data_IF_893832145683
#
_entry.id   IF_893832145683
#
_cell.length_a   1.000
_cell.length_b   1.000
_cell.length_c   1.000
_cell.angle_alpha   90.00
_cell.angle_beta   90.00
_cell.angle_gamma   90.00
#
_symmetry.space_group_name_H-M   'P 1'
#
loop_
_entity.id
_entity.type
_entity.pdbx_description
1 polymer ?
#
# COMPACT_ATOMS: atom_id res chain seq x y z
N UNK A 1 12.03 -1.52 21.16
CA UNK A 1 11.13 -1.28 22.31
C UNK A 1 11.13 0.65 22.78
N UNK A 2 12.19 1.12 23.04
CA UNK A 2 12.27 2.20 23.48
C UNK A 2 11.30 3.16 22.91
N UNK A 3 11.51 3.12 21.01
CA UNK A 3 10.74 3.56 20.21
C UNK A 3 9.03 3.63 20.69
N UNK A 4 9.12 2.85 20.75
CA UNK A 4 7.28 2.03 20.37
C UNK A 4 6.64 2.92 22.33
N UNK A 5 7.03 3.69 23.02
CA UNK A 5 6.61 4.09 24.08
C UNK A 5 6.53 5.38 23.92
N UNK A 6 7.20 6.67 22.76
CA UNK A 6 6.90 7.41 22.07
C UNK A 6 6.43 7.40 21.20
N UNK A 7 4.72 7.75 21.94
CA UNK A 7 3.68 8.07 20.91
C UNK A 7 3.15 9.48 20.44
N UNK A 8 2.97 9.75 19.14
CA UNK A 8 2.34 11.27 18.76
C UNK A 8 0.75 11.09 19.50
N UNK A 9 0.97 12.39 20.02
CA UNK A 9 -0.10 12.93 21.00
C UNK A 9 -0.98 14.16 20.54
N UNK A 10 -1.17 14.19 19.34
CA UNK A 10 -2.14 15.31 18.32
C UNK A 10 -0.75 16.78 18.75
N UNK A 11 0.35 16.91 18.55
CA UNK A 11 1.51 17.81 19.50
C UNK A 11 2.95 17.21 18.50
N UNK A 12 2.96 17.73 17.10
CA UNK A 12 4.43 17.76 16.54
C UNK A 12 5.84 17.70 17.30
N UNK A 13 5.52 19.11 18.24
CA UNK A 13 6.57 19.86 18.66
C UNK A 13 7.59 19.26 19.50
N UNK A 14 6.19 18.65 20.51
CA UNK A 14 6.03 17.70 21.73
C UNK A 14 7.02 16.41 21.44
N UNK A 15 6.05 16.37 20.31
CA UNK A 15 6.63 14.53 19.94
C UNK A 15 8.02 14.74 19.15
N UNK A 16 8.51 15.56 18.24
CA UNK A 16 9.89 16.32 18.45
C UNK A 16 10.85 15.91 19.55
N UNK A 17 10.20 16.57 20.74
CA UNK A 17 11.20 16.97 21.79
C UNK A 17 11.76 15.62 22.68
N UNK A 18 10.19 14.89 22.46
CA UNK A 18 10.20 13.27 22.98
C UNK A 18 11.25 12.54 22.34
N UNK A 19 11.17 12.67 21.13
CA UNK A 19 11.97 11.70 20.17
C UNK A 19 13.28 12.27 20.78
N UNK A 20 13.86 13.17 20.26
CA UNK A 20 15.33 14.01 20.66
C UNK A 20 15.53 13.35 22.13
N UNK A 21 14.92 13.01 23.02
CA UNK A 21 15.45 12.87 23.85
C UNK A 21 15.65 11.43 24.34
N UNK A 22 15.12 11.25 23.57
CA UNK A 22 15.04 9.28 23.44
C UNK A 22 16.51 8.81 22.74
N UNK A 23 16.63 10.18 21.76
CA UNK A 23 18.03 9.56 20.23
C UNK A 23 19.23 10.25 21.37
N UNK A 24 19.20 11.35 22.11
CA UNK A 24 20.05 11.99 23.15
C UNK A 24 20.50 10.34 23.74
N UNK A 25 19.64 10.14 24.17
CA UNK A 25 19.87 9.54 25.25
C UNK A 25 20.52 7.90 25.05
N UNK A 26 20.11 7.08 24.19
CA UNK A 26 20.72 6.07 23.18
C UNK A 26 22.56 6.54 22.85
N UNK A 27 22.16 7.83 22.33
CA UNK A 27 23.74 8.12 21.70
C UNK A 27 24.28 8.37 23.23
N UNK A 28 23.95 8.76 24.66
CA UNK A 28 25.23 8.88 25.72
C UNK A 28 25.43 7.48 25.61
N UNK A 29 24.26 6.68 25.99
CA UNK A 29 24.72 5.42 26.33
C UNK A 29 25.40 4.58 25.34
N UNK A 30 25.51 4.81 24.32
CA UNK A 30 26.38 4.23 22.70
C UNK A 30 27.63 4.62 23.45
N UNK A 31 27.90 5.98 23.53
CA UNK A 31 29.50 6.52 23.79
C UNK A 31 29.61 6.28 25.48
N UNK A 32 29.12 5.77 26.03
CA UNK A 32 29.13 5.03 27.40
C UNK A 32 30.22 3.50 26.90
N UNK A 33 29.25 3.20 25.82
CA UNK A 33 29.95 1.50 25.33
C UNK A 33 31.04 1.37 25.04
N UNK A 34 31.15 2.63 24.19
CA UNK A 34 32.91 3.07 23.29
C UNK A 34 33.71 2.98 24.03
N UNK A 35 33.43 3.93 25.39
CA UNK A 35 34.79 4.07 26.13
C UNK A 35 34.81 3.05 26.68
N UNK A 36 34.09 2.27 27.25
CA UNK A 36 34.19 0.56 28.11
C UNK A 36 34.82 -0.23 27.46
N UNK A 37 34.73 -0.39 25.98
CA UNK A 37 35.19 -1.26 24.96
C UNK A 37 35.92 -0.62 23.60
N UNK A 38 37.02 -0.41 24.42
CA UNK A 38 38.05 0.34 23.13
C UNK A 38 38.61 -0.12 21.62
N UNK A 39 37.88 -1.86 21.81
CA UNK A 39 38.42 -2.64 20.89
C UNK A 39 37.57 -2.58 19.88
N UNK A 40 36.79 -1.72 19.97
CA UNK A 40 35.09 -1.75 18.85
C UNK A 40 35.75 -0.83 17.93
N UNK A 41 35.63 -1.57 16.61
CA UNK A 41 36.34 -0.86 15.26
C UNK A 41 35.50 0.30 15.04
N UNK A 42 36.16 1.56 14.26
CA UNK A 42 35.31 2.87 13.69
C UNK A 42 34.47 2.83 12.92
N UNK A 43 34.67 1.23 12.30
CA UNK A 43 33.59 1.19 11.49
C UNK A 43 32.11 0.46 12.11
N UNK A 44 32.05 -0.44 13.09
CA UNK A 44 30.44 -0.23 13.77
C UNK A 44 30.55 0.80 14.47
N UNK A 45 31.36 1.74 15.02
CA UNK A 45 31.20 3.13 15.79
C UNK A 45 30.21 3.80 14.65
N UNK A 46 30.79 3.84 13.57
CA UNK A 46 30.28 4.73 12.20
C UNK A 46 28.29 4.34 11.94
N UNK A 47 28.65 2.49 12.12
CA UNK A 47 27.27 2.07 11.26
C UNK A 47 25.95 2.44 12.44
N UNK A 48 26.55 2.28 13.81
CA UNK A 48 25.63 2.44 14.61
C UNK A 48 25.09 4.00 15.12
N UNK A 49 26.20 4.88 15.01
CA UNK A 49 25.37 6.35 14.80
C UNK A 49 24.49 6.68 13.74
N UNK A 50 25.27 5.77 12.78
CA UNK A 50 23.99 6.53 11.66
C UNK A 50 22.63 5.90 11.60
N UNK A 51 22.93 4.57 12.11
CA UNK A 51 21.37 3.97 12.45
C UNK A 51 20.91 4.65 13.67
N UNK A 52 21.42 4.90 14.61
CA UNK A 52 20.45 5.84 15.52
C UNK A 52 19.94 7.11 15.22
N UNK A 53 20.56 8.02 14.17
CA UNK A 53 20.31 8.59 13.22
C UNK A 53 19.20 8.70 12.35
N UNK A 54 19.24 7.94 11.56
CA UNK A 54 18.40 7.65 10.76
C UNK A 54 17.07 6.87 10.90
N UNK A 55 17.38 6.17 11.97
CA UNK A 55 15.86 5.90 13.48
C UNK A 55 15.32 7.09 13.94
N UNK A 56 16.15 7.36 14.24
CA UNK A 56 15.50 9.06 14.70
C UNK A 56 14.44 9.87 13.99
N UNK A 57 15.55 10.28 12.77
CA UNK A 57 14.53 10.50 11.49
C UNK A 57 13.90 10.07 10.78
N UNK A 58 13.84 8.99 10.32
CA UNK A 58 12.41 8.04 10.06
C UNK A 58 11.19 8.40 11.30
N UNK A 59 11.67 8.15 12.31
CA UNK A 59 10.42 8.45 13.38
C UNK A 59 10.27 10.11 13.59
N UNK A 60 10.64 10.69 13.64
CA UNK A 60 10.03 12.26 12.58
C UNK A 60 9.31 12.60 11.48
N UNK A 61 9.52 11.86 10.44
CA UNK A 61 8.73 12.06 9.32
C UNK A 61 8.29 10.64 9.08
N UNK A 62 7.89 10.03 10.34
CA UNK A 62 6.86 8.89 9.89
C UNK A 62 6.38 8.74 11.65
N UNK A 63 5.93 10.00 12.05
CA UNK A 63 5.81 9.73 13.77
C UNK A 63 4.62 8.41 13.90
N UNK A 64 4.58 7.72 15.19
CA UNK A 64 3.90 6.84 16.14
C UNK A 64 3.09 7.52 16.01
N UNK A 65 1.76 7.18 15.50
CA UNK A 65 0.37 7.83 15.50
C UNK A 65 -0.42 6.99 15.82
N UNK A 66 -0.17 5.63 15.47
CA UNK A 66 -1.00 4.67 15.88
C UNK A 66 -0.80 3.44 16.90
N UNK A 67 -1.97 3.58 18.08
CA UNK A 67 -1.77 2.77 18.87
C UNK A 67 -2.11 1.06 18.33
N UNK A 68 -1.17 0.27 18.91
CA UNK A 68 -1.72 -1.18 18.83
C UNK A 68 -1.84 -1.46 20.60
N UNK A 69 -3.45 -2.23 20.43
CA UNK A 69 -3.55 -2.43 22.11
C UNK A 69 -3.46 -3.71 22.33
N UNK A 70 -2.95 -4.62 21.39
CA UNK A 70 -2.34 -5.99 21.78
C UNK A 70 -1.33 -5.77 22.10
N UNK A 71 -0.19 -5.08 21.78
CA UNK A 71 0.88 -5.05 21.49
C UNK A 71 1.29 -3.92 22.70
N UNK A 72 -0.04 -3.17 23.35
CA UNK A 72 0.60 -1.87 24.02
C UNK A 72 1.27 -1.22 23.51
N UNK A 73 1.21 -0.83 22.34
CA UNK A 73 2.59 0.00 21.87
C UNK A 73 2.31 0.91 20.57
N UNK A 74 3.15 2.42 20.47
CA UNK A 74 2.91 3.01 19.40
C UNK A 74 3.92 2.28 18.21
N UNK A 75 3.04 2.70 16.77
CA UNK A 75 3.84 2.59 15.81
C UNK A 75 3.64 3.22 14.61
N UNK A 76 4.48 3.41 13.38
CA UNK A 76 4.58 4.09 12.95
C UNK A 76 3.52 3.86 11.44
N UNK A 77 3.29 4.88 10.65
CA UNK A 77 2.22 4.56 9.60
C UNK A 77 2.66 5.01 8.74
N UNK A 78 2.27 4.19 7.11
CA UNK A 78 2.10 4.59 6.38
C UNK A 78 2.06 5.59 5.56
N UNK A 79 1.31 6.74 5.98
CA UNK A 79 0.25 8.14 5.89
C UNK A 79 1.86 9.12 6.35
N UNK A 80 2.47 8.67 7.25
CA UNK A 80 3.75 9.44 7.72
C UNK A 80 3.22 10.96 8.15
N UNK A 81 4.39 12.04 8.24
CA UNK A 81 4.35 13.11 8.80
C UNK A 81 3.38 14.04 7.52
N UNK A 82 3.23 13.87 6.54
CA UNK A 82 2.30 14.39 5.70
C UNK A 82 0.63 14.42 6.17
N UNK A 83 0.14 13.27 6.42
CA UNK A 83 -1.18 13.36 6.88
C UNK A 83 -1.48 14.03 8.33
N UNK A 84 -0.46 13.78 9.07
CA UNK A 84 -0.22 14.76 10.39
C UNK A 84 -0.29 16.41 9.85
N UNK A 85 0.29 16.79 9.24
CA UNK A 85 0.36 17.91 8.39
C UNK A 85 -1.19 18.67 8.21
N UNK A 86 -1.58 17.52 6.95
CA UNK A 86 -2.57 18.48 6.61
C UNK A 86 -4.01 18.21 7.49
N UNK A 87 -3.83 17.01 8.40
CA UNK A 87 -5.18 17.55 9.09
C UNK A 87 -4.77 18.54 10.21
N UNK A 88 -3.78 18.94 11.12
CA UNK A 88 -3.58 20.09 11.59
C UNK A 88 -3.45 21.19 11.19
N UNK A 89 -3.27 21.49 9.89
CA UNK A 89 -3.34 22.74 9.05
C UNK A 89 -4.68 22.86 8.74
N UNK A 90 -5.73 22.10 8.54
CA UNK A 90 -7.05 22.23 8.62
C UNK A 90 -7.49 22.99 10.29
N UNK A 91 -6.73 23.04 10.86
CA UNK A 91 -7.29 23.26 12.28
C UNK A 91 -6.57 24.71 13.36
N UNK A 92 -5.72 25.03 12.22
CA UNK A 92 -4.33 26.30 13.24
C UNK A 92 -4.33 27.28 11.91
N UNK A 93 -4.21 28.74 12.31
CA UNK A 93 -3.90 29.46 11.50
C UNK A 93 -2.58 29.71 10.92
N UNK A 94 -1.35 29.47 11.91
CA UNK A 94 -0.12 29.21 11.03
C UNK A 94 0.47 27.68 11.04
N UNK A 95 1.24 28.73 9.38
CA UNK A 95 1.26 26.88 8.69
C UNK A 95 2.69 26.35 9.17
N UNK A 96 2.53 25.00 9.02
CA UNK A 96 3.55 23.97 9.66
C UNK A 96 4.47 24.22 8.95
N UNK A 97 6.08 24.38 9.18
CA UNK A 97 7.45 24.79 9.18
C UNK A 97 7.72 23.31 8.92
N UNK A 98 7.82 22.80 8.09
CA UNK A 98 8.55 21.34 8.08
C UNK A 98 10.06 21.41 8.06
N UNK A 99 10.58 22.71 7.36
CA UNK A 99 12.61 22.66 7.44
C UNK A 99 12.99 22.53 9.12
N UNK A 100 11.90 23.35 10.08
CA UNK A 100 12.50 23.69 11.15
C UNK A 100 12.19 22.23 11.97
N UNK A 101 11.19 21.79 11.49
CA UNK A 101 10.84 20.53 12.19
C UNK A 101 12.04 19.61 11.83
N UNK A 102 12.39 19.27 10.58
CA UNK A 102 13.39 18.07 10.31
C UNK A 102 14.98 19.07 10.89
N UNK A 103 14.74 19.90 11.49
CA UNK A 103 15.95 20.41 11.97
C UNK A 103 16.95 21.22 10.62
N UNK A 104 16.38 21.36 9.83
CA UNK A 104 16.89 22.09 8.52
C UNK A 104 17.97 21.28 7.74
N UNK A 105 17.80 19.80 7.38
CA UNK A 105 18.04 18.80 6.92
C UNK A 105 18.44 18.90 5.45
N UNK A 106 19.20 18.43 4.92
CA UNK A 106 19.81 18.64 3.64
C UNK A 106 19.95 17.04 2.64
N UNK A 107 19.41 17.65 1.65
CA UNK A 107 19.25 16.75 0.63
C UNK A 107 20.94 15.94 0.62
N UNK A 108 22.06 16.26 0.37
CA UNK A 108 23.08 16.26 0.63
C UNK A 108 23.53 15.31 1.84
N UNK A 109 22.58 15.73 3.12
CA UNK A 109 22.78 14.26 4.37
C UNK A 109 22.86 13.09 4.26
N UNK A 110 21.96 12.70 3.20
CA UNK A 110 21.80 11.59 2.46
C UNK A 110 22.98 11.16 1.15
N UNK A 111 24.13 11.42 0.86
CA UNK A 111 24.89 11.16 0.24
C UNK A 111 26.09 9.90 0.96
N UNK A 112 25.34 8.94 1.44
CA UNK A 112 26.01 8.28 2.44
C UNK A 112 25.72 6.74 1.37
N UNK A 113 26.75 6.38 0.17
CA UNK A 113 26.13 5.31 -0.24
C UNK A 113 26.60 4.31 -0.11
N UNK A 114 27.24 3.93 0.96
CA UNK A 114 27.87 3.00 2.07
C UNK A 114 26.74 2.74 2.94
N UNK A 115 25.60 3.63 2.75
CA UNK A 115 24.23 2.75 3.76
C UNK A 115 23.19 2.67 3.13
N UNK A 116 23.50 2.25 1.83
CA UNK A 116 22.20 1.68 0.82
C UNK A 116 21.85 0.81 1.36
N UNK A 117 22.44 -0.33 2.10
CA UNK A 117 22.05 -1.69 2.83
C UNK A 117 20.92 -1.18 3.94
N UNK A 118 21.29 0.13 4.83
CA UNK A 118 20.41 0.05 5.91
C UNK A 118 18.82 0.55 5.45
N UNK A 119 17.71 0.09 6.61
CA UNK A 119 16.67 0.32 6.54
C UNK A 119 16.09 1.64 7.01
N UNK A 120 16.70 2.08 7.55
CA UNK A 120 15.98 3.51 8.21
C UNK A 120 16.56 4.50 7.56
N UNK A 121 17.86 4.72 7.12
CA UNK A 121 18.27 5.38 5.78
C UNK A 121 17.47 5.56 4.77
N UNK A 122 17.50 3.64 4.05
CA UNK A 122 16.24 4.19 2.92
C UNK A 122 14.96 4.65 3.17
N UNK A 123 14.42 4.47 4.52
CA UNK A 123 13.27 4.62 4.47
C UNK A 123 12.96 6.34 5.13
N UNK A 124 13.91 6.97 5.41
CA UNK A 124 13.68 8.31 5.80
C UNK A 124 14.56 8.64 4.82
N UNK A 125 15.36 8.46 3.65
CA UNK A 125 15.56 9.32 2.47
C UNK A 125 14.33 9.26 1.48
N UNK A 126 13.72 8.32 1.58
CA UNK A 126 12.16 7.69 0.70
C UNK A 126 11.13 9.26 1.62
N UNK A 127 10.84 8.98 2.85
CA UNK A 127 10.03 10.14 3.45
C UNK A 127 10.34 11.73 3.16
N UNK A 128 11.69 12.14 3.11
CA UNK A 128 12.57 13.48 2.69
C UNK A 128 11.90 13.63 1.41
N UNK A 129 12.09 13.12 0.66
CA UNK A 129 12.37 13.36 -0.97
C UNK A 129 10.38 13.64 -1.07
N UNK A 130 9.46 12.53 -0.65
CA UNK A 130 8.36 13.09 -0.45
C UNK A 130 7.67 13.94 -0.13
N UNK A 131 8.38 14.32 1.16
CA UNK A 131 7.41 15.45 2.07
C UNK A 131 7.71 16.85 2.14
N UNK A 132 9.14 16.67 1.89
CA UNK A 132 10.00 18.23 2.30
C UNK A 132 10.59 18.67 0.37
N UNK A 133 11.31 17.58 -0.16
CA UNK A 133 11.81 18.18 -1.63
C UNK A 133 11.05 18.05 -2.87
N UNK A 134 10.02 17.31 -3.01
CA UNK A 134 8.74 17.23 -3.47
C UNK A 134 7.79 18.25 -3.69
N UNK A 135 7.41 18.96 -2.87
CA UNK A 135 6.32 19.92 -2.51
C UNK A 135 5.05 18.84 -1.78
N UNK A 136 4.26 19.32 -0.59
CA UNK A 136 3.51 18.41 0.33
C UNK A 136 1.98 18.69 -0.40
N UNK A 137 1.40 19.78 -1.41
CA UNK A 137 0.08 19.68 -1.89
C UNK A 137 -0.59 19.05 -2.83
N UNK A 138 -1.47 18.03 -1.82
CA UNK A 138 -3.10 17.40 -2.12
C UNK A 138 -3.36 16.50 -3.41
N UNK A 139 -2.44 16.51 -4.48
CA UNK A 139 -2.51 15.57 -5.49
C UNK A 139 -1.27 14.28 -5.79
N UNK A 140 -1.36 13.51 -4.71
CA UNK A 140 -0.15 12.76 -4.37
C UNK A 140 0.24 11.47 -5.75
N UNK A 141 -0.04 11.74 -6.23
CA UNK A 141 0.14 10.41 -7.86
C UNK A 141 -0.28 10.66 -8.67
N UNK A 142 0.60 11.76 -9.62
CA UNK A 142 -0.27 12.48 -10.99
C UNK A 142 1.09 12.56 -11.83
N UNK A 143 1.20 12.20 -13.04
CA UNK A 143 2.28 12.34 -14.23
C UNK A 143 3.16 13.06 -14.08
N UNK A 144 2.17 14.35 -13.75
CA UNK A 144 3.37 15.67 -13.35
C UNK A 144 4.55 15.41 -12.08
N UNK A 145 3.87 15.16 -10.89
CA UNK A 145 4.43 14.95 -9.55
C UNK A 145 5.38 13.98 -9.70
N UNK A 146 5.37 12.69 -10.72
CA UNK A 146 5.85 11.64 -11.03
C UNK A 146 7.48 12.02 -11.44
N UNK A 147 7.10 13.24 -12.69
CA UNK A 147 8.21 13.74 -13.11
C UNK A 147 9.15 14.52 -12.62
N UNK A 148 8.04 15.27 -11.65
CA UNK A 148 9.10 16.50 -10.58
C UNK A 148 10.26 15.85 -9.64
N UNK A 149 9.32 15.18 -8.82
CA UNK A 149 10.20 13.34 -8.03
C UNK A 149 11.43 12.76 -9.13
N UNK A 150 11.04 12.09 -10.03
CA UNK A 150 12.13 11.61 -10.87
C UNK A 150 13.36 12.86 -11.33
N UNK A 151 12.85 13.92 -11.67
CA UNK A 151 13.77 14.91 -12.50
C UNK A 151 14.63 15.36 -11.04
N UNK A 152 13.62 15.99 -9.70
CA UNK A 152 14.28 16.05 -8.59
C UNK A 152 15.36 14.78 -8.22
N UNK A 153 15.36 13.85 -8.11
CA UNK A 153 16.41 12.49 -7.86
C UNK A 153 17.39 12.65 -9.15
N UNK A 154 17.49 13.09 -10.15
CA UNK A 154 18.30 12.55 -10.91
C UNK A 154 19.04 14.05 -10.58
N UNK A 155 18.63 15.75 -10.67
CA UNK A 155 19.29 16.45 -10.29
C UNK A 155 20.48 16.12 -9.05
N UNK A 156 19.78 15.53 -8.15
CA UNK A 156 20.59 15.94 -6.77
C UNK A 156 21.22 14.42 -6.52
N UNK A 157 21.05 13.64 -6.88
CA UNK A 157 21.55 12.07 -5.67
C UNK A 157 22.29 11.09 -7.10
N UNK A 158 23.28 10.77 -6.64
CA UNK A 158 24.29 10.26 -7.78
C UNK A 158 24.28 8.75 -7.45
N UNK A 159 24.64 7.85 -7.99
CA UNK A 159 24.62 6.53 -8.62
C UNK A 159 25.25 5.91 -7.41
N UNK A 160 25.21 4.53 -6.66
CA UNK A 160 24.20 3.80 -7.42
C UNK A 160 22.60 4.48 -6.40
N UNK A 161 23.03 5.04 -5.33
CA UNK A 161 21.40 5.75 -5.11
C UNK A 161 20.85 6.22 -5.92
N UNK A 162 20.78 6.68 -6.65
CA UNK A 162 19.69 7.22 -7.67
C UNK A 162 18.81 6.05 -8.33
N UNK A 163 19.47 5.16 -8.83
CA UNK A 163 18.97 3.99 -9.19
C UNK A 163 17.87 2.95 -8.64
N UNK A 164 18.12 3.11 -7.08
CA UNK A 164 17.69 2.49 -6.31
C UNK A 164 16.01 3.65 -6.14
N UNK A 165 16.34 4.50 -5.89
CA UNK A 165 15.58 5.57 -5.85
C UNK A 165 14.06 5.87 -6.95
N UNK A 166 14.73 5.19 -8.37
CA UNK A 166 14.00 5.64 -9.24
C UNK A 166 13.14 4.28 -9.26
N UNK A 167 14.00 3.15 -8.88
CA UNK A 167 12.73 1.94 -9.07
C UNK A 167 11.69 1.51 -7.78
N UNK A 168 12.21 2.31 -6.94
CA UNK A 168 11.32 2.89 -5.85
C UNK A 168 10.32 3.78 -5.73
N UNK A 169 10.36 4.88 -6.29
CA UNK A 169 9.45 6.18 -7.40
C UNK A 169 8.39 4.87 -8.28
N UNK A 170 8.93 4.27 -9.32
CA UNK A 170 8.13 3.19 -9.81
C UNK A 170 7.03 2.54 -8.85
N UNK A 171 7.68 2.01 -8.06
CA UNK A 171 7.07 1.09 -7.93
C UNK A 171 6.02 1.32 -6.71
N UNK A 172 6.14 2.56 -6.33
CA UNK A 172 5.11 3.58 -5.02
C UNK A 172 4.00 4.52 -5.97
N UNK A 173 4.69 4.63 -6.81
CA UNK A 173 3.36 4.93 -7.96
C UNK A 173 2.47 4.38 -8.45
N UNK A 174 3.18 2.99 -8.89
CA UNK A 174 2.09 1.89 -9.20
C UNK A 174 1.44 1.46 -7.98
N UNK A 175 1.83 0.78 -6.98
CA UNK A 175 0.90 0.33 -5.84
C UNK A 175 0.18 1.48 -4.75
N UNK A 176 0.63 2.39 -4.31
CA UNK A 176 0.23 3.37 -3.44
C UNK A 176 -0.57 4.51 -4.52
N UNK A 177 -0.46 4.79 -5.60
CA UNK A 177 -0.85 5.84 -6.41
C UNK A 177 -1.90 5.16 -7.31
N UNK A 178 -1.62 4.19 -7.42
CA UNK A 178 -2.72 3.46 -8.53
C UNK A 178 -2.37 3.95 -9.65
N UNK A 179 -1.19 4.03 -9.88
CA UNK A 179 -0.50 4.49 -11.60
C UNK A 179 -0.82 3.29 -12.33
N UNK A 180 -0.52 3.44 -13.41
CA UNK A 180 -0.75 1.90 -14.85
C UNK A 180 -2.67 1.52 -14.36
N UNK A 181 -3.15 2.08 -13.98
CA UNK A 181 -4.36 1.83 -13.62
C UNK A 181 -6.02 2.71 -15.03
N UNK A 182 -5.46 3.70 -15.72
CA UNK A 182 -5.89 4.06 -16.82
C UNK A 182 -4.67 3.81 -18.11
N UNK A 183 -5.15 3.87 -19.17
CA UNK A 183 -4.79 3.68 -20.47
C UNK A 183 -3.55 4.37 -20.62
N UNK A 184 -3.67 6.06 -20.32
CA UNK A 184 -2.79 7.03 -20.22
C UNK A 184 -1.41 7.02 -19.17
N UNK A 185 -1.83 6.50 -17.90
CA UNK A 185 -1.29 5.87 -17.16
C UNK A 185 -0.16 4.46 -17.13
N UNK A 186 -0.83 3.69 -18.10
CA UNK A 186 -0.31 2.42 -17.62
C UNK A 186 0.88 2.55 -18.96
N UNK A 187 0.66 3.74 -20.09
CA UNK A 187 1.51 4.10 -20.96
C UNK A 187 2.37 4.36 -21.18
N UNK A 188 2.17 5.50 -19.86
CA UNK A 188 3.49 6.36 -19.18
C UNK A 188 4.05 5.09 -18.60
N UNK A 189 3.58 4.89 -17.21
CA UNK A 189 4.54 3.62 -16.26
C UNK A 189 5.38 2.46 -17.47
N UNK A 190 5.08 2.11 -18.31
CA UNK A 190 5.91 1.51 -19.08
C UNK A 190 6.93 1.91 -20.08
N UNK A 191 6.67 3.07 -20.79
CA UNK A 191 7.71 3.94 -21.03
C UNK A 191 8.96 4.21 -19.46
N UNK A 192 8.24 4.53 -18.62
CA UNK A 192 9.36 4.89 -17.10
C UNK A 192 10.02 3.01 -16.91
N UNK A 193 9.63 2.22 -16.97
CA UNK A 193 10.03 0.79 -16.57
C UNK A 193 11.01 0.68 -17.72
N UNK A 194 10.64 0.78 -18.71
CA UNK A 194 11.46 0.54 -19.97
C UNK A 194 13.18 1.17 -19.68
N UNK A 195 12.76 2.86 -19.60
CA UNK A 195 13.85 3.85 -19.27
C UNK A 195 14.54 2.93 -18.29
N UNK A 196 14.13 2.68 -17.00
CA UNK A 196 14.62 2.61 -16.05
C UNK A 196 15.69 0.83 -15.95
N UNK A 197 14.86 0.10 -16.90
CA UNK A 197 15.84 -1.56 -17.71
C UNK A 197 16.77 -0.85 -18.25
N UNK A 198 17.44 0.05 -18.98
CA UNK A 198 18.52 0.47 -19.61
C UNK A 198 19.88 0.33 -18.96
N UNK A 199 19.30 0.54 -17.40
CA UNK A 199 20.56 1.48 -16.26
C UNK A 199 21.15 -0.32 -16.00
N UNK A 200 22.46 -0.38 -15.41
CA UNK A 200 23.09 -1.47 -14.65
C UNK A 200 21.62 -2.02 -13.32
N UNK A 201 20.90 -2.73 -13.28
CA UNK A 201 19.99 -3.43 -12.42
C UNK A 201 20.72 -4.33 -11.22
N UNK A 202 20.04 -5.06 -10.38
CA UNK A 202 20.69 -5.95 -9.75
C UNK A 202 19.29 -6.77 -9.78
N UNK A 203 19.46 -8.35 -9.85
CA UNK A 203 18.45 -9.84 -9.84
C UNK A 203 17.01 -9.17 -9.55
N UNK A 204 16.95 -8.10 -7.73
CA UNK A 204 16.22 -7.98 -7.22
C UNK A 204 15.15 -6.88 -7.80
N UNK A 205 16.00 -5.57 -8.50
CA UNK A 205 15.31 -4.38 -9.15
C UNK A 205 14.14 -4.86 -10.46
N UNK A 206 15.48 -5.88 -11.14
CA UNK A 206 14.67 -6.33 -12.69
C UNK A 206 13.41 -7.55 -11.90
N UNK A 207 13.28 -8.31 -10.93
CA UNK A 207 12.28 -8.67 -10.54
C UNK A 207 11.01 -8.12 -10.04
N UNK A 208 11.46 -7.05 -9.35
CA UNK A 208 10.37 -5.96 -8.91
C UNK A 208 9.92 -5.43 -10.17
N UNK A 209 10.57 -5.33 -11.20
CA UNK A 209 9.84 -4.27 -12.71
C UNK A 209 9.01 -5.42 -13.18
N UNK A 210 9.85 -6.57 -13.18
CA UNK A 210 8.73 -7.30 -13.89
C UNK A 210 7.67 -8.16 -13.53
N UNK A 211 7.22 -7.43 -12.31
CA UNK A 211 6.47 -8.04 -11.29
C UNK A 211 5.07 -6.84 -12.03
N UNK A 212 5.48 -5.63 -12.08
CA UNK A 212 4.66 -4.43 -12.00
C UNK A 212 3.97 -4.92 -13.85
N UNK A 213 5.38 -5.02 -14.88
CA UNK A 213 4.72 -5.13 -15.76
C UNK A 213 3.87 -6.12 -16.37
N UNK A 214 4.05 -7.45 -15.54
CA UNK A 214 3.13 -8.64 -15.80
C UNK A 214 1.79 -8.23 -15.00
N UNK A 215 1.66 -7.33 -14.45
CA UNK A 215 0.35 -6.98 -13.94
C UNK A 215 -0.31 -5.44 -14.66
N UNK A 216 0.63 -4.91 -15.50
CA UNK A 216 0.39 -4.10 -16.50
C UNK A 216 -0.52 -4.52 -17.84
N UNK A 217 0.05 -5.71 -18.08
CA UNK A 217 -0.67 -6.57 -19.36
C UNK A 217 -1.67 -7.30 -18.99
N UNK A 218 -2.16 -7.21 -17.77
CA UNK A 218 -3.60 -8.16 -17.53
C UNK A 218 -4.69 -6.87 -17.73
N UNK A 219 -4.77 -6.52 -18.69
CA UNK A 219 -5.64 -5.91 -19.13
C UNK A 219 -6.73 -6.65 -19.98
N UNK A 220 -8.26 -6.49 -19.87
CA UNK A 220 -9.16 -6.53 -20.95
C UNK A 220 -9.31 -8.25 -21.90
N UNK A 221 -9.20 -9.09 -20.98
CA UNK A 221 -9.17 -10.58 -21.16
C UNK A 221 -10.70 -10.87 -21.52
N UNK A 222 -11.66 -11.59 -22.09
CA UNK A 222 -12.77 -12.30 -21.47
C UNK A 222 -12.63 -13.90 -21.12
N UNK A 223 -13.27 -13.48 -19.81
CA UNK A 223 -13.41 -14.78 -19.05
C UNK A 223 -14.12 -15.63 -20.18
N UNK A 224 -13.41 -17.03 -20.44
CA UNK A 224 -14.20 -17.81 -21.10
C UNK A 224 -15.50 -18.52 -20.18
N UNK A 225 -16.45 -18.31 -20.93
CA UNK A 225 -18.12 -18.44 -20.53
C UNK A 225 -17.73 -19.89 -19.75
N UNK A 226 -17.51 -21.18 -19.82
CA UNK A 226 -17.28 -21.81 -18.97
C UNK A 226 -16.04 -22.36 -17.99
N UNK A 227 -16.08 -20.68 -17.45
CA UNK A 227 -14.97 -20.69 -15.83
C UNK A 227 -16.13 -19.81 -15.14
N UNK A 228 -17.27 -18.57 -16.23
CA UNK A 228 -18.37 -18.12 -15.44
C UNK A 228 -19.79 -19.55 -15.00
N UNK A 229 -19.76 -20.65 -15.43
CA UNK A 229 -20.41 -21.41 -15.43
C UNK A 229 -20.06 -22.02 -13.68
N UNK A 230 -19.20 -22.24 -13.03
CA UNK A 230 -18.66 -22.15 -11.87
C UNK A 230 -20.03 -22.14 -10.99
N UNK A 231 -19.93 -23.39 -9.70
CA UNK A 231 -21.27 -23.58 -8.84
C UNK A 231 -20.99 -22.51 -7.96
N UNK A 232 -21.85 -21.55 -7.63
CA UNK A 232 -21.66 -20.78 -6.09
C UNK A 232 -23.10 -21.17 -5.09
N UNK A 233 -22.86 -21.06 -4.14
CA UNK A 233 -24.49 -20.79 -2.91
C UNK A 233 -24.90 -19.62 -2.96
N UNK A 234 -25.57 -19.36 -2.94
CA UNK A 234 -26.31 -17.97 -2.57
C UNK A 234 -26.19 -17.97 -0.98
N UNK A 235 -26.12 -16.84 -0.35
CA UNK A 235 -26.47 -17.42 1.36
C UNK A 235 -27.69 -16.74 1.96
N UNK A 236 -28.48 -16.15 0.76
CA UNK A 236 -29.90 -15.52 1.22
C UNK A 236 -31.04 -16.46 0.82
N UNK A 237 -30.55 -17.50 -0.41
CA UNK A 237 -31.71 -18.86 -0.28
C UNK A 237 -30.70 -20.42 -0.29
N UNK A 238 -29.43 -20.07 -0.28
CA UNK A 238 -29.12 -21.70 0.03
C UNK A 238 -29.10 -22.07 -1.42
N UNK A 239 -29.85 -22.03 -2.69
CA UNK A 239 -29.32 -22.53 -3.79
C UNK A 239 -28.48 -22.51 -4.35
N UNK A 240 -27.87 -23.29 -4.89
CA UNK A 240 -27.08 -23.38 -6.19
C UNK A 240 -27.03 -22.45 -7.43
N UNK A 241 -26.19 -21.59 -8.07
CA UNK A 241 -26.49 -21.08 -9.03
C UNK A 241 -24.87 -21.16 -9.55
N UNK A 242 -24.87 -20.36 -10.90
CA UNK A 242 -23.88 -20.02 -11.37
C UNK A 242 -22.98 -18.58 -11.87
N UNK A 243 -22.16 -18.11 -11.20
CA UNK A 243 -21.70 -16.84 -11.35
C UNK A 243 -22.11 -16.14 -12.29
N UNK A 244 -22.08 -16.44 -13.74
CA UNK A 244 -22.61 -16.27 -14.83
C UNK A 244 -24.09 -15.27 -14.27
N UNK A 245 -24.80 -16.37 -14.12
CA UNK A 245 -26.27 -15.63 -13.52
C UNK A 245 -26.24 -14.26 -12.59
N UNK A 246 -25.61 -14.28 -11.67
CA UNK A 246 -24.93 -13.22 -10.93
C UNK A 246 -24.34 -12.01 -11.44
N UNK A 247 -23.64 -12.03 -12.48
CA UNK A 247 -22.79 -11.05 -13.71
C UNK A 247 -23.97 -10.04 -13.56
N UNK A 248 -24.86 -10.48 -13.96
CA UNK A 248 -25.82 -9.81 -15.01
C UNK A 248 -26.59 -8.76 -14.69
N UNK A 249 -26.74 -8.64 -13.01
CA UNK A 249 -27.56 -7.55 -12.22
C UNK A 249 -27.13 -5.99 -12.79
N UNK A 250 -25.75 -6.02 -12.83
CA UNK A 250 -25.55 -4.12 -13.26
C UNK A 250 -24.42 -4.37 -14.01
N UNK A 251 -24.22 -3.03 -14.58
CA UNK A 251 -22.91 -2.98 -15.72
C UNK A 251 -21.66 -3.57 -15.33
N UNK A 252 -21.88 -3.73 -14.43
CA UNK A 252 -20.10 -3.77 -13.26
C UNK A 252 -19.82 -4.55 -12.09
N UNK A 253 -19.34 -5.35 -12.00
CA UNK A 253 -19.15 -6.07 -10.93
C UNK A 253 -18.04 -6.13 -10.31
N UNK A 254 -17.91 -5.97 -9.32
CA UNK A 254 -16.21 -6.40 -8.53
C UNK A 254 -16.97 -7.61 -7.43
N UNK A 255 -15.79 -8.88 -8.34
CA UNK A 255 -15.95 -9.86 -7.72
C UNK A 255 -14.52 -10.05 -6.57
N UNK A 256 -15.76 -9.87 -5.07
CA UNK A 256 -14.76 -9.54 -3.75
C UNK A 256 -14.03 -11.35 -3.21
N UNK A 257 -13.10 -11.75 -3.61
CA UNK A 257 -12.82 -13.50 -2.65
C UNK A 257 -12.12 -13.08 -1.51
N UNK A 258 -12.39 -13.56 -0.19
CA UNK A 258 -12.13 -13.68 0.64
C UNK A 258 -12.33 -14.77 1.57
N UNK A 259 -11.86 -15.04 2.68
CA UNK A 259 -11.85 -15.92 4.19
C UNK A 259 -13.11 -15.19 5.14
N UNK A 260 -12.70 -14.01 5.09
CA UNK A 260 -13.37 -13.54 6.70
C UNK A 260 -12.75 -13.57 7.58
N UNK A 261 -11.27 -13.39 7.67
CA UNK A 261 -10.78 -14.52 9.29
C UNK A 261 -10.83 -13.24 10.67
N UNK A 262 -11.34 -14.29 11.65
CA UNK A 262 -11.37 -13.12 12.86
C UNK A 262 -11.07 -11.41 12.53
N UNK A 263 -9.51 -11.96 12.69
CA UNK A 263 -8.77 -10.77 12.81
C UNK A 263 -8.06 -9.66 11.73
N UNK A 264 -9.26 -9.90 10.46
CA UNK A 264 -8.62 -9.12 8.97
C UNK A 264 -9.89 -8.64 9.09
N UNK A 265 -10.61 -8.37 9.38
CA UNK A 265 -11.84 -7.07 9.55
C UNK A 265 -11.89 -5.54 9.19
N UNK A 266 -10.45 -5.02 9.22
CA UNK A 266 -10.36 -3.87 8.88
C UNK A 266 -11.05 -3.83 7.04
N UNK A 267 -11.01 -4.07 6.39
CA UNK A 267 -11.23 -4.27 5.21
C UNK A 267 -13.44 -3.83 5.39
N UNK A 268 -13.88 -5.06 5.83
CA UNK A 268 -15.17 -5.09 5.87
C UNK A 268 -15.48 -3.72 6.68
N UNK A 269 -14.96 -3.15 7.55
CA UNK A 269 -15.56 -2.13 8.38
C UNK A 269 -15.33 -0.83 7.77
N UNK A 270 -13.93 -0.60 7.66
CA UNK A 270 -13.43 0.80 6.77
C UNK A 270 -13.85 0.75 5.56
N UNK A 271 -13.90 0.14 4.74
CA UNK A 271 -13.85 -0.14 3.21
C UNK A 271 -15.36 -0.23 2.76
N UNK A 272 -16.08 -0.77 4.19
CA UNK A 272 -17.97 -0.15 3.54
C UNK A 272 -18.36 0.88 3.09
N UNK A 273 -18.02 2.45 3.26
CA UNK A 273 -18.28 3.85 3.45
C UNK A 273 -17.74 3.87 1.69
N UNK A 274 -16.79 3.79 1.26
CA UNK A 274 -16.05 3.27 0.09
C UNK A 274 -17.16 2.83 -1.16
N UNK A 275 -17.31 1.20 -0.79
CA UNK A 275 -18.13 0.70 -1.04
C UNK A 275 -19.39 0.93 -1.21
N UNK A 276 -20.03 1.29 -0.37
CA UNK A 276 -21.44 1.93 -0.57
C UNK A 276 -21.50 3.14 -1.89
N UNK A 277 -20.63 4.14 -1.32
CA UNK A 277 -20.24 5.23 -2.47
C UNK A 277 -20.43 4.85 -3.98
N UNK A 278 -19.22 3.74 -4.30
CA UNK A 278 -19.42 3.16 -5.38
C UNK A 278 -21.00 2.73 -5.77
N UNK A 279 -21.37 1.69 -4.85
CA UNK A 279 -22.91 1.38 -5.51
C UNK A 279 -23.92 1.95 -5.59
N UNK A 280 -23.87 3.32 -4.81
CA UNK A 280 -24.90 4.34 -5.35
C UNK A 280 -25.27 4.94 -6.58
N UNK A 281 -23.34 4.85 -7.43
CA UNK A 281 -23.91 5.07 -8.62
C UNK A 281 -24.67 3.88 -9.81
N UNK A 282 -25.08 3.49 -8.80
CA UNK A 282 -26.17 2.46 -9.49
C UNK A 282 -25.27 1.12 -10.67
N UNK A 283 -23.87 1.43 -11.26
CA UNK A 283 -23.59 0.62 -12.79
C UNK A 283 -22.63 -0.36 -12.21
N UNK A 284 -22.47 -0.28 -10.36
CA UNK A 284 -21.22 -1.20 -10.03
C UNK A 284 -22.08 -1.87 -9.17
N UNK A 285 -21.69 -3.17 -8.78
CA UNK A 285 -22.39 -4.40 -7.79
C UNK A 285 -21.41 -5.10 -6.93
N UNK A 286 -20.96 -5.04 -5.93
CA UNK A 286 -20.30 -6.01 -5.63
C UNK A 286 -20.60 -7.89 -5.13
N UNK A 287 -19.73 -8.39 -5.45
CA UNK A 287 -20.23 -9.95 -5.36
C UNK A 287 -19.12 -10.58 -4.59
N UNK A 288 -19.45 -10.83 -3.35
CA UNK A 288 -18.63 -11.97 -2.46
C UNK A 288 -18.63 -12.82 -2.37
N UNK A 289 -17.40 -13.76 -2.99
CA UNK A 289 -17.30 -14.94 -2.85
C UNK A 289 -16.38 -15.33 -1.99
N UNK A 290 -17.12 -15.98 -0.61
CA UNK A 290 -16.61 -16.80 0.59
C UNK A 290 -15.49 -17.57 -0.06
N UNK A 291 -14.01 -18.08 0.43
CA UNK A 291 -13.23 -19.07 0.04
C UNK A 291 -13.16 -20.53 0.72
N UNK A 292 -13.78 -20.02 2.24
CA UNK A 292 -13.57 -20.79 3.43
C UNK A 292 -14.30 -22.42 3.22
N UNK A 293 -13.41 -23.57 3.74
CA UNK A 293 -13.92 -25.12 3.35
C UNK A 293 -15.16 -25.15 4.28
N UNK A 294 -15.21 -24.92 5.81
CA UNK A 294 -15.86 -25.20 6.03
C UNK A 294 -17.63 -24.28 6.04
N UNK A 295 -18.32 -24.96 5.45
CA UNK A 295 -20.18 -24.38 5.42
C UNK A 295 -20.38 -23.54 6.76
N UNK A 296 -20.29 -23.44 8.11
CA UNK A 296 -20.48 -23.57 8.95
C UNK A 296 -19.78 -22.26 9.46
N UNK A 297 -18.55 -22.09 9.18
CA UNK A 297 -17.69 -20.57 9.42
C UNK A 297 -17.83 -19.70 8.40
N UNK A 298 -18.23 -20.11 7.40
CA UNK A 298 -18.57 -18.98 6.13
C UNK A 298 -19.78 -18.49 6.50
N UNK A 299 -21.24 -19.42 6.74
CA UNK A 299 -22.42 -18.68 7.86
C UNK A 299 -22.41 -17.61 8.46
N UNK A 300 -21.67 -18.23 10.07
CA UNK A 300 -21.08 -17.65 10.62
C UNK A 300 -20.84 -15.94 10.42
N UNK A 301 -20.12 -16.23 9.29
CA UNK A 301 -19.45 -15.03 8.81
C UNK A 301 -20.07 -13.85 8.23
N UNK A 302 -20.76 -14.26 6.92
CA UNK A 302 -21.93 -13.87 6.45
C UNK A 302 -23.03 -12.97 6.92
N UNK A 303 -23.41 -13.81 7.94
CA UNK A 303 -24.41 -13.00 9.03
C UNK A 303 -23.97 -12.17 9.85
N UNK A 304 -22.71 -12.12 10.40
CA UNK A 304 -22.03 -11.30 11.24
C UNK A 304 -21.63 -9.74 10.24
N UNK A 305 -21.54 -9.96 9.24
CA UNK A 305 -21.23 -8.45 8.21
C UNK A 305 -22.48 -8.50 7.18
N UNK A 306 -23.61 -9.13 7.77
CA UNK A 306 -24.98 -8.74 7.03
C UNK A 306 -24.94 -7.35 6.41
N UNK A 307 -24.61 -6.24 7.69
CA UNK A 307 -25.40 -5.07 7.02
C UNK A 307 -24.14 -4.43 5.98
N UNK A 308 -22.86 -4.85 6.05
CA UNK A 308 -21.75 -4.36 5.20
C UNK A 308 -21.58 -4.85 4.36
N UNK A 309 -22.15 -6.00 3.99
CA UNK A 309 -22.02 -6.88 2.50
C UNK A 309 -23.45 -7.03 1.61
N UNK A 310 -24.51 -7.20 2.61
CA UNK A 310 -26.09 -7.36 2.16
C UNK A 310 -26.08 -8.98 1.63
N UNK A 311 -26.99 -9.17 2.57
CA UNK A 311 -27.22 -10.54 2.23
C UNK A 311 -27.42 -11.16 0.76
N UNK A 312 -28.06 -10.52 0.01
CA UNK A 312 -28.43 -10.65 -1.39
C UNK A 312 -26.52 -11.15 -2.25
N UNK A 313 -25.75 -10.19 -1.74
CA UNK A 313 -24.81 -10.38 -2.46
C UNK A 313 -23.55 -11.09 -2.26
N UNK A 314 -23.74 -12.15 -1.23
CA UNK A 314 -23.04 -13.29 -0.53
C UNK A 314 -23.14 -14.73 -1.09
N UNK A 315 -21.86 -15.12 -1.58
CA UNK A 315 -22.10 -16.42 -2.11
C UNK A 315 -20.92 -16.80 -0.91
N UNK A 316 -20.68 -18.67 -1.64
CA UNK A 316 -19.94 -19.61 -1.32
C UNK A 316 -19.41 -20.07 -2.72
N UNK A 317 -18.10 -20.15 -2.95
CA UNK A 317 -17.52 -21.16 -4.36
C UNK A 317 -17.51 -22.39 -3.57
N UNK A 318 -17.99 -22.96 -4.44
CA UNK A 318 -18.44 -25.29 -4.12
C UNK A 318 -17.19 -25.74 -4.94
N UNK A 319 -15.88 -25.16 -5.42
CA UNK A 319 -15.15 -25.96 -6.11
C UNK A 319 -13.92 -25.32 -6.04
N UNK A 320 -13.38 -24.56 -5.12
CA UNK A 320 -12.03 -24.23 -4.50
C UNK A 320 -10.23 -24.58 -4.84
N UNK A 321 -10.59 -25.46 -4.66
CA UNK A 321 -9.56 -26.60 -5.46
C UNK A 321 -9.25 -26.67 -6.75
N UNK A 322 -10.23 -26.74 -7.69
CA UNK A 322 -9.68 -27.18 -8.44
C UNK A 322 -10.63 -25.54 -10.14
N UNK A 323 -11.10 -25.01 -9.04
CA UNK A 323 -11.49 -23.62 -9.67
C UNK A 323 -10.86 -23.13 -11.01
N UNK A 324 -11.23 -23.15 -12.24
CA UNK A 324 -10.83 -22.51 -13.42
C UNK A 324 -10.64 -20.77 -13.00
N UNK A 325 -11.67 -20.35 -12.82
CA UNK A 325 -11.75 -19.42 -12.94
C UNK A 325 -11.19 -18.48 -11.55
N UNK A 326 -10.68 -19.13 -10.59
CA UNK A 326 -9.63 -19.01 -9.08
C UNK A 326 -8.36 -18.70 -9.81
N UNK A 327 -8.03 -19.62 -10.91
CA UNK A 327 -6.36 -19.66 -11.37
C UNK A 327 -6.80 -18.33 -13.01
N UNK A 328 -7.61 -17.92 -13.64
CA UNK A 328 -7.60 -17.58 -14.81
C UNK A 328 -7.47 -15.93 -13.67
N UNK A 329 -8.12 -15.76 -12.84
CA UNK A 329 -8.12 -14.33 -12.14
C UNK A 329 -6.83 -14.42 -11.00
N UNK A 330 -6.03 -14.70 -11.40
CA UNK A 330 -4.90 -15.34 -10.28
C UNK A 330 -5.02 -15.25 -8.53
N UNK A 331 -6.19 -14.97 -8.34
CA UNK A 331 -6.84 -15.70 -6.92
C UNK A 331 -6.05 -16.77 -6.28
N UNK A 332 -5.86 -17.92 -6.75
CA UNK A 332 -5.31 -19.31 -6.82
C UNK A 332 -3.74 -19.41 -7.94
N UNK A 333 -3.04 -19.65 -7.29
CA UNK A 333 -1.24 -19.98 -8.14
C UNK A 333 -1.11 -21.05 -7.40
N UNK A 334 -1.09 -22.09 -8.21
CA UNK A 334 -0.99 -23.48 -7.87
C UNK A 334 -1.55 -24.18 -6.82
N UNK A 335 -1.03 -24.07 -5.33
CA UNK A 335 -1.52 -24.59 -4.43
C UNK A 335 -1.62 -23.82 -3.23
N UNK A 336 -1.35 -21.90 -3.62
CA UNK A 336 -1.80 -20.98 -2.86
C UNK A 336 -2.48 -20.18 -3.49
N UNK A 337 -3.75 -19.03 -2.32
CA UNK A 337 -4.66 -18.85 -2.39
C UNK A 337 -4.51 -17.72 -2.07
N UNK A 338 -4.46 -16.56 -2.51
CA UNK A 338 -4.38 -15.08 -2.63
C UNK A 338 -5.41 -14.25 -2.55
N UNK A 339 -5.86 -14.05 -1.06
CA UNK A 339 -6.98 -13.14 -0.44
C UNK A 339 -6.50 -12.03 0.83
N UNK A 340 -7.28 -11.13 1.14
CA UNK A 340 -8.93 -10.82 -0.29
C UNK A 340 -8.01 -10.10 -1.90
N UNK A 341 -8.83 -10.64 -2.39
CA UNK A 341 -8.18 -10.32 -3.77
C UNK A 341 -9.81 -9.70 -4.38
N UNK A 342 -9.77 -8.50 -5.47
CA UNK A 342 -10.45 -8.35 -5.97
C UNK A 342 -10.31 -8.21 -8.06
N UNK A 343 -11.12 -8.50 -8.42
CA UNK A 343 -11.49 -8.30 -9.92
C UNK A 343 -12.89 -7.68 -10.38
N UNK A 344 -12.64 -6.83 -11.42
CA UNK A 344 -13.72 -5.89 -11.94
C UNK A 344 -14.09 -6.35 -13.54
N UNK A 345 -15.11 -6.99 -13.49
CA UNK A 345 -16.11 -7.40 -14.88
C UNK A 345 -16.92 -6.83 -15.15
N UNK A 346 -16.97 -6.65 -16.58
CA UNK A 346 -18.30 -6.12 -17.16
C UNK A 346 -19.56 -7.07 -17.08
N UNK A 347 -20.77 -6.99 -17.70
CA UNK A 347 -21.94 -7.65 -17.80
C UNK A 347 -21.93 -8.33 -18.85
N UNK A 348 -20.99 -8.57 -19.74
CA UNK A 348 -20.46 -9.27 -20.86
C UNK A 348 -19.53 -10.16 -20.31
N UNK A 349 -18.75 -9.91 -19.52
CA UNK A 349 -17.92 -11.16 -18.59
C UNK A 349 -16.23 -10.75 -19.22
N UNK A 350 -16.18 -9.24 -19.85
CA UNK A 350 -14.75 -9.54 -19.96
C UNK A 350 -13.95 -8.69 -18.72
N UNK A 351 -13.21 -9.19 -18.08
CA UNK A 351 -12.29 -8.77 -17.55
C UNK A 351 -11.37 -7.90 -17.56
N UNK A 352 -12.13 -6.29 -16.78
CA UNK A 352 -11.53 -5.01 -16.91
C UNK A 352 -9.99 -5.25 -16.17
N UNK A 353 -9.96 -5.44 -14.87
CA UNK A 353 -9.05 -5.60 -14.14
C UNK A 353 -9.10 -6.93 -12.89
N UNK A 354 -7.80 -7.17 -12.74
CA UNK A 354 -7.33 -8.65 -11.16
C UNK A 354 -6.87 -8.22 -10.29
N UNK A 355 -6.75 -7.27 -10.05
CA UNK A 355 -5.70 -6.52 -9.09
C UNK A 355 -5.75 -5.27 -8.44
N UNK A 356 -7.34 -5.31 -8.44
CA UNK A 356 -8.01 -4.07 -7.33
C UNK A 356 -7.78 -3.80 -5.88
N UNK A 357 -7.06 -2.92 -5.52
CA UNK A 357 -6.50 -2.88 -4.37
C UNK A 357 -8.14 -2.36 -3.69
N UNK A 358 -7.40 -3.37 -2.40
CA UNK A 358 -9.36 -2.69 -1.32
C UNK A 358 -9.43 -1.78 -0.93
N UNK A 359 -10.87 -1.44 -0.92
CA UNK A 359 -12.01 -0.54 -0.76
C UNK A 359 -11.38 0.12 0.85
N UNK A 360 -10.99 -0.62 2.00
CA UNK A 360 -10.11 0.30 3.17
C UNK A 360 -8.28 0.92 3.21
N UNK A 361 -7.74 0.13 1.73
CA UNK A 361 -6.58 0.98 1.86
C UNK A 361 -6.22 2.35 1.28
N UNK A 362 -7.86 2.98 1.04
CA UNK A 362 -7.35 4.25 0.72
C UNK A 362 -6.31 4.98 -0.61
N UNK A 363 -6.03 4.22 -1.11
CA UNK A 363 -5.48 3.94 -2.73
C UNK A 363 -6.68 4.41 -3.31
N UNK A 364 -6.73 5.49 -4.09
CA UNK A 364 -8.30 5.59 -4.58
C UNK A 364 -8.55 4.18 -5.68
N UNK A 365 -9.16 3.25 -4.80
CA UNK A 365 -10.25 2.07 -5.45
C UNK A 365 -10.93 2.94 -5.82
N UNK A 366 -11.69 3.79 -6.08
CA UNK A 366 -13.03 4.56 -7.03
C UNK A 366 -12.50 5.07 -8.48
N UNK A 367 -11.42 5.46 -8.30
CA UNK A 367 -10.64 5.34 -9.51
C UNK A 367 -9.58 4.68 -10.25
N UNK A 368 -9.69 3.38 -9.50
CA UNK A 368 -9.10 2.48 -9.80
C UNK A 368 -10.62 1.59 -10.60
N UNK A 369 -11.66 2.06 -10.14
CA UNK A 369 -12.66 1.51 -11.00
C UNK A 369 -12.88 2.16 -11.87
N UNK A 370 -13.09 3.52 -11.79
CA UNK A 370 -13.49 4.55 -13.26
C UNK A 370 -12.32 4.54 -14.18
N UNK A 371 -11.44 4.09 -13.89
CA UNK A 371 -10.28 4.24 -14.65
C UNK A 371 -10.27 2.95 -15.53
N UNK A 372 -11.18 1.84 -15.30
CA UNK A 372 -10.98 0.90 -16.24
C UNK A 372 -12.26 0.80 -17.26
N UNK A 373 -13.40 1.66 -16.90
CA UNK A 373 -14.20 1.61 -17.83
C UNK A 373 -14.48 2.56 -18.92
N UNK A 374 -13.51 3.95 -18.76
CA UNK A 374 -12.78 4.57 -20.03
C UNK A 374 -11.83 4.19 -20.97
#
# INVERSE_FOLDING_TARGET
MAWSKVGYQNDLINYKNRAKNLYNSRKVFFENYIKQNAQVSKEFVKEVEKELYFEYLYNLLSPRSKWDPVNRLYVNTMQGLNSIIKKNENSTEVPFNLETYLDDIQIRDFDQPDLVGNDYYQRSLEAVIQSYFSGNKSAKFTIENFKKELQYIEDNIENPLMTNLQGKLIRRYYYNGGFGRGSVEKEFLQKQISAYREKELTASQKMAMSEIENKLQSSSSQIPSSFLEEKIISFSTGDTMTLKTVLTEKQFSVLYFDRFLPNEDIDMQKGNLTRKKLEKSQEVQFIYINLNKSISTWEKRAQLYEEELGVQNQYRLLNIGDSKLLRFLKVRTQRVLHFPSLSLIDRDGNLLRNDLPLPSTGVPFERSVENAWE
#
